data_IF_712344365385
#
_entry.id   IF_712344365385
#
_cell.length_a   1.000
_cell.length_b   1.000
_cell.length_c   1.000
_cell.angle_alpha   90.00
_cell.angle_beta   90.00
_cell.angle_gamma   90.00
#
_symmetry.space_group_name_H-M   'P 1'
#
loop_
_entity.id
_entity.type
_entity.pdbx_description
1 polymer ?
#
# COMPACT_ATOMS: atom_id res chain seq x y z
N UNK A 1 33.85 11.63 52.34
CA UNK A 1 32.67 11.05 51.18
C UNK A 1 32.59 11.53 50.11
N UNK A 2 32.95 11.59 48.87
CA UNK A 2 32.60 11.97 47.92
C UNK A 2 31.90 11.16 46.59
N UNK A 3 30.75 11.64 46.12
CA UNK A 3 30.06 11.08 45.67
C UNK A 3 29.96 11.31 43.98
N UNK A 4 30.81 10.56 43.09
CA UNK A 4 30.69 11.18 41.89
C UNK A 4 29.47 10.54 41.15
N UNK A 5 28.40 11.46 40.84
CA UNK A 5 27.23 10.98 39.64
C UNK A 5 27.72 11.24 38.41
N UNK A 6 28.04 9.97 37.92
CA UNK A 6 28.19 9.58 36.23
C UNK A 6 26.69 9.81 35.31
N UNK A 7 26.82 11.43 35.04
CA UNK A 7 25.56 11.58 34.50
C UNK A 7 25.84 11.28 32.64
N UNK A 8 25.39 9.72 32.86
CA UNK A 8 25.83 8.99 31.63
C UNK A 8 24.94 10.18 30.44
N UNK A 9 25.08 10.62 29.46
CA UNK A 9 24.30 11.96 28.61
C UNK A 9 24.10 11.05 27.56
N UNK A 10 23.20 9.94 27.55
CA UNK A 10 22.34 9.51 26.47
C UNK A 10 22.72 10.21 25.29
N UNK A 11 23.32 9.96 24.61
CA UNK A 11 23.46 10.70 22.87
C UNK A 11 22.24 10.00 21.97
N UNK A 12 21.31 10.73 21.70
CA UNK A 12 20.14 10.54 20.75
C UNK A 12 20.53 10.20 19.51
N UNK A 13 20.99 9.21 19.25
CA UNK A 13 21.81 9.53 17.43
C UNK A 13 20.34 9.15 17.16
N UNK A 14 19.36 10.02 16.51
CA UNK A 14 18.90 9.98 15.40
C UNK A 14 19.53 9.35 14.17
N UNK A 15 19.67 8.14 13.83
CA UNK A 15 20.47 8.08 12.45
C UNK A 15 19.79 8.84 10.95
N UNK A 16 20.62 9.56 10.73
CA UNK A 16 19.98 10.42 9.43
C UNK A 16 19.81 9.33 8.34
N UNK A 17 19.84 8.05 8.79
CA UNK A 17 19.82 6.63 7.91
C UNK A 17 18.40 6.38 6.58
N UNK A 18 18.54 6.47 5.58
CA UNK A 18 17.17 6.21 5.20
C UNK A 18 17.43 4.62 4.84
N UNK A 19 16.44 4.09 5.34
CA UNK A 19 16.15 2.22 5.26
C UNK A 19 15.55 2.43 4.13
N UNK A 20 16.07 2.00 2.99
CA UNK A 20 14.62 1.05 2.06
C UNK A 20 14.53 0.24 2.01
N UNK A 21 15.38 -0.88 2.74
CA UNK A 21 15.08 -2.44 2.84
C UNK A 21 13.59 -1.73 3.98
N UNK A 22 13.43 -1.34 4.97
CA UNK A 22 12.36 -1.30 5.65
C UNK A 22 11.12 -0.96 4.67
N UNK A 23 11.60 0.15 4.56
CA UNK A 23 10.25 0.53 3.87
C UNK A 23 9.44 -0.63 2.46
N UNK A 24 10.89 -1.21 1.58
CA UNK A 24 10.30 -2.18 0.57
C UNK A 24 9.75 -3.55 1.45
N UNK A 25 10.52 -3.98 2.61
CA UNK A 25 9.91 -5.17 3.36
C UNK A 25 8.49 -4.71 4.14
N UNK A 26 7.99 -3.84 4.18
CA UNK A 26 6.52 -3.40 4.95
C UNK A 26 5.62 -3.45 3.58
N UNK A 27 5.74 -2.81 2.92
CA UNK A 27 5.32 -3.39 1.59
C UNK A 27 4.71 -4.77 0.69
N UNK A 28 6.31 -5.69 0.87
CA UNK A 28 6.73 -7.19 0.54
C UNK A 28 5.47 -8.40 1.15
N UNK A 29 5.72 -7.57 2.81
CA UNK A 29 5.13 -8.69 3.78
C UNK A 29 3.28 -8.72 3.47
N UNK A 30 2.52 -7.65 2.66
CA UNK A 30 1.38 -7.61 2.26
C UNK A 30 0.80 -7.88 1.02
N UNK A 31 1.91 -7.97 0.34
CA UNK A 31 1.55 -8.57 -1.17
C UNK A 31 2.62 -9.68 -1.76
N UNK A 32 1.78 -10.76 -1.56
CA UNK A 32 2.09 -12.13 -2.44
C UNK A 32 1.50 -12.22 -3.24
N UNK A 33 1.63 -13.58 -4.59
CA UNK A 33 0.82 -13.69 -5.34
C UNK A 33 -0.59 -14.26 -5.51
N UNK A 34 -0.98 -14.06 -3.68
CA UNK A 34 -2.54 -15.00 -3.19
C UNK A 34 -2.51 -14.15 -2.32
N UNK A 35 -2.13 -12.98 -1.65
CA UNK A 35 -2.43 -12.12 -0.57
C UNK A 35 -2.45 -10.73 -1.09
N UNK A 36 -3.60 -9.93 -0.51
CA UNK A 36 -3.48 -8.60 -0.51
C UNK A 36 -3.16 -7.97 1.31
N UNK A 37 -2.91 -6.72 1.50
CA UNK A 37 -3.20 -6.17 2.69
C UNK A 37 -3.95 -7.42 3.80
N UNK A 38 -2.27 -8.65 3.56
CA UNK A 38 -3.46 -9.62 4.96
C UNK A 38 -4.65 -10.71 4.59
N UNK A 39 -4.83 -10.26 3.34
CA UNK A 39 -6.08 -11.34 3.00
C UNK A 39 -6.41 -11.62 1.62
N UNK A 40 -6.89 -11.31 0.80
CA UNK A 40 -7.91 -11.64 -0.26
C UNK A 40 -8.76 -10.98 -1.09
N UNK A 41 -8.84 -10.96 -2.41
CA UNK A 41 -9.95 -10.04 -3.18
C UNK A 41 -11.27 -10.84 -2.48
N UNK A 42 -10.94 -11.94 -2.05
CA UNK A 42 -12.42 -12.93 -1.69
C UNK A 42 -12.58 -11.94 0.11
N UNK A 43 -11.58 -11.27 0.19
CA UNK A 43 -12.57 -10.80 2.20
C UNK A 43 -13.12 -9.54 1.34
N UNK A 44 -14.39 -9.56 2.44
CA UNK A 44 -15.44 -8.72 2.38
C UNK A 44 -15.02 -7.19 2.50
N UNK A 45 -16.00 -6.25 2.41
CA UNK A 45 -15.43 -4.99 2.90
C UNK A 45 -15.59 -4.84 4.22
N UNK A 46 -17.18 -5.60 4.92
CA UNK A 46 -17.03 -4.97 6.35
C UNK A 46 -16.02 -5.89 6.94
N UNK A 47 -15.24 -6.94 6.62
CA UNK A 47 -14.07 -7.77 7.22
C UNK A 47 -12.60 -6.53 7.33
N UNK A 48 -12.52 -5.77 6.27
CA UNK A 48 -11.82 -4.99 6.41
C UNK A 48 -12.02 -3.90 6.90
N UNK A 49 -13.30 -3.33 7.04
CA UNK A 49 -13.65 -2.48 8.09
C UNK A 49 -13.63 -2.45 9.40
N UNK A 50 -13.57 -3.58 9.77
CA UNK A 50 -13.52 -4.08 11.27
C UNK A 50 -11.53 -4.29 11.20
N UNK A 51 -11.24 -4.82 10.66
CA UNK A 51 -10.02 -4.94 10.77
C UNK A 51 -8.94 -3.51 10.91
N UNK A 52 -9.28 -2.77 10.73
CA UNK A 52 -8.74 -1.56 10.47
C UNK A 52 -9.67 -0.01 10.89
N UNK A 53 -10.45 -0.30 11.67
CA UNK A 53 -11.11 0.13 12.49
C UNK A 53 -11.91 1.07 12.20
N UNK A 54 -12.15 0.77 10.90
CA UNK A 54 -13.30 1.82 9.89
C UNK A 54 -14.93 1.50 10.47
N UNK A 55 -15.54 2.89 10.02
CA UNK A 55 -17.02 2.93 10.20
C UNK A 55 -17.62 3.09 8.73
N UNK A 56 -18.82 3.16 8.28
CA UNK A 56 -19.14 3.89 7.36
C UNK A 56 -19.05 5.12 6.81
N UNK A 57 -18.77 5.74 7.83
CA UNK A 57 -18.58 7.23 8.12
C UNK A 57 -17.30 7.69 7.33
N UNK A 58 -16.15 6.59 7.75
CA UNK A 58 -14.71 6.79 7.29
C UNK A 58 -14.49 7.07 5.73
N UNK A 59 -15.90 6.27 4.74
CA UNK A 59 -16.11 6.24 3.59
C UNK A 59 -16.82 7.22 3.15
N UNK A 60 -16.52 7.46 1.54
CA UNK A 60 -17.14 8.48 0.89
C UNK A 60 -17.08 7.74 -0.76
N UNK A 61 -18.46 7.59 -1.43
CA UNK A 61 -19.12 7.45 -2.37
C UNK A 61 -18.15 8.42 -3.83
N UNK A 62 -18.08 9.59 -3.29
CA UNK A 62 -17.90 10.94 -4.55
C UNK A 62 -16.05 10.50 -4.31
N UNK A 63 -15.33 9.94 -3.73
CA UNK A 63 -14.12 10.01 -3.72
C UNK A 63 -13.47 8.64 -3.87
N UNK A 64 -12.90 8.66 -5.35
CA UNK A 64 -12.99 7.27 -5.97
C UNK A 64 -12.06 6.24 -5.04
N UNK A 65 -11.34 6.20 -4.48
CA UNK A 65 -10.40 5.41 -3.41
C UNK A 65 -10.58 5.93 -1.87
N UNK A 66 -11.28 4.22 -1.01
CA UNK A 66 -11.75 4.88 0.82
C UNK A 66 -10.40 4.21 1.50
N UNK A 67 -10.04 5.07 1.99
CA UNK A 67 -8.75 4.79 2.43
C UNK A 67 -9.30 4.04 3.97
N UNK A 68 -8.54 2.99 4.32
CA UNK A 68 -8.48 2.22 5.17
C UNK A 68 -7.44 2.31 6.01
N UNK A 69 -6.12 3.05 5.84
CA UNK A 69 -4.85 4.02 6.57
C UNK A 69 -4.72 4.87 5.93
N UNK A 70 -4.22 5.76 6.80
CA UNK A 70 -3.45 7.04 6.30
C UNK A 70 -2.34 7.70 6.83
N UNK A 71 -0.96 8.14 6.18
CA UNK A 71 -0.03 8.87 6.63
C UNK A 71 0.36 7.94 7.58
N UNK A 72 0.61 6.22 7.85
CA UNK A 72 1.03 5.27 8.75
C UNK A 72 2.84 5.73 8.82
N UNK A 73 3.53 6.59 9.51
CA UNK A 73 4.72 6.92 9.54
C UNK A 73 5.48 5.11 9.45
N UNK A 74 6.28 4.67 8.64
CA UNK A 74 6.95 3.55 7.86
C UNK A 74 8.48 3.65 7.87
N UNK A 75 9.11 4.94 8.32
CA UNK A 75 10.14 5.31 8.62
C UNK A 75 10.31 6.55 8.89
N UNK A 76 11.50 7.17 8.79
CA UNK A 76 12.11 8.48 9.15
C UNK A 76 11.58 9.69 7.70
N UNK A 77 11.75 9.21 6.86
CA UNK A 77 11.53 9.64 5.64
C UNK A 77 10.77 9.19 4.59
N UNK A 78 9.56 8.19 5.26
CA UNK A 78 8.08 7.45 4.54
C UNK A 78 6.83 7.32 5.25
N UNK A 79 5.85 8.32 4.49
CA UNK A 79 4.42 7.37 5.33
C UNK A 79 3.71 6.73 4.19
N UNK A 80 3.09 5.75 4.38
CA UNK A 80 2.53 4.71 3.82
C UNK A 80 0.81 4.75 3.84
N UNK A 81 -0.01 5.08 3.39
CA UNK A 81 -1.31 4.88 3.24
C UNK A 81 -1.92 3.65 2.41
N UNK A 82 -3.22 2.85 2.69
CA UNK A 82 -3.55 2.20 2.01
C UNK A 82 -5.05 2.25 1.71
N UNK A 83 -5.42 1.84 0.02
CA UNK A 83 -7.00 2.47 0.14
C UNK A 83 -7.45 1.44 -0.61
N UNK A 84 -9.00 0.91 -0.62
CA UNK A 84 -9.85 0.11 -1.70
C UNK A 84 -10.50 1.08 -3.03
N UNK A 85 -10.53 0.30 -3.28
CA UNK A 85 -11.46 1.25 -5.07
C UNK A 85 -12.52 -0.37 -5.46
N UNK A 86 -13.69 -0.01 -5.78
CA UNK A 86 -14.48 -1.31 -6.92
C UNK A 86 -15.94 -0.59 -6.56
N UNK A 87 -16.54 -1.76 -7.06
CA UNK A 87 -18.19 -1.39 -6.49
C UNK A 87 -18.81 -1.96 -5.63
N UNK A 88 -18.07 -1.23 -4.30
CA UNK A 88 -18.41 -1.47 -2.85
C UNK A 88 -19.63 -0.64 -2.39
N UNK A 89 -20.31 0.03 -3.11
CA UNK A 89 -21.72 1.12 -2.93
C UNK A 89 -22.88 0.88 -3.33
N UNK A 90 -23.99 0.66 -2.41
CA UNK A 90 -25.47 0.66 -3.10
C UNK A 90 -26.14 1.50 -3.18
N UNK A 91 -26.42 2.10 -4.25
CA UNK A 91 -28.13 3.56 -4.36
C UNK A 91 -28.85 3.10 -3.41
N UNK A 92 -29.38 3.85 -2.37
CA UNK A 92 -30.45 3.89 -1.80
C UNK A 92 -31.97 4.99 -1.86
N UNK A 93 -31.25 5.34 -3.65
CA UNK A 93 -32.02 6.55 -4.09
C UNK A 93 -31.59 7.29 -4.97
N UNK A 94 -31.77 8.68 -5.31
CA UNK A 94 -31.50 9.44 -6.42
C UNK A 94 -30.09 9.71 -6.04
N UNK A 95 -29.34 10.18 -4.54
CA UNK A 95 -28.48 10.79 -4.63
C UNK A 95 -28.10 10.33 -3.20
N UNK A 96 -28.02 8.99 -2.81
CA UNK A 96 -27.94 8.32 -1.24
C UNK A 96 -27.29 7.10 -1.73
N UNK A 97 -26.35 6.75 -1.14
CA UNK A 97 -25.34 5.55 -1.12
C UNK A 97 -25.18 5.28 0.30
N UNK A 98 -25.14 4.27 0.33
CA UNK A 98 -24.30 3.75 1.46
C UNK A 98 -23.32 1.94 1.27
N UNK A 99 -22.55 2.32 1.82
CA UNK A 99 -21.57 1.05 1.54
C UNK A 99 -22.56 -0.57 1.80
N UNK A 100 -21.20 -1.41 1.01
CA UNK A 100 -22.02 -2.58 0.87
C UNK A 100 -21.08 -3.59 1.93
N UNK A 101 -21.19 -3.76 2.79
CA UNK A 101 -20.17 -4.69 3.78
C UNK A 101 -19.91 -5.45 3.58
N UNK A 102 -20.98 -6.73 2.40
CA UNK A 102 -20.88 -8.12 1.64
C UNK A 102 -19.97 -7.67 0.53
N UNK A 103 -19.53 -6.47 -0.68
CA UNK A 103 -19.05 -6.63 -1.67
C UNK A 103 -17.53 -6.84 -1.13
N UNK A 104 -16.83 -7.29 -2.13
CA UNK A 104 -15.37 -7.39 -2.17
C UNK A 104 -14.80 -5.95 -3.02
N UNK A 105 -13.71 -5.36 -2.65
CA UNK A 105 -12.75 -4.50 -3.52
C UNK A 105 -12.39 -5.22 -4.98
N UNK A 106 -12.34 -4.34 -5.61
CA UNK A 106 -12.02 -5.11 -7.08
C UNK A 106 -10.18 -4.14 -7.07
N UNK A 107 -9.83 -3.39 -6.12
CA UNK A 107 -8.73 -2.85 -5.92
C UNK A 107 -7.65 -2.85 -4.97
N UNK A 108 -6.75 -2.76 -4.46
CA UNK A 108 -6.45 -2.02 -3.20
C UNK A 108 -4.96 -1.78 -3.79
N UNK A 109 -4.68 -0.03 -3.42
CA UNK A 109 -3.86 1.05 -3.47
C UNK A 109 -3.09 1.42 -2.27
N UNK A 110 -1.72 0.95 -2.56
CA UNK A 110 -0.81 2.27 -1.88
C UNK A 110 -0.41 2.94 -2.15
N UNK A 111 -0.41 3.66 -1.41
CA UNK A 111 0.68 5.08 -1.51
C UNK A 111 1.68 5.77 -0.58
N UNK A 112 2.72 5.28 -1.08
CA UNK A 112 4.22 5.77 0.02
C UNK A 112 4.19 7.43 -0.95
N UNK A 113 4.30 8.13 0.49
CA UNK A 113 4.84 9.65 0.35
C UNK A 113 6.25 9.40 1.17
N UNK A 114 7.00 10.10 0.23
CA UNK A 114 8.47 10.19 0.52
C UNK A 114 8.68 11.56 1.16
N UNK A 115 9.50 11.80 1.82
CA UNK A 115 10.19 13.17 2.51
C UNK A 115 11.62 13.04 2.39
N UNK A 116 12.49 14.17 3.03
CA UNK A 116 13.88 14.61 2.92
C UNK A 116 15.05 13.68 1.79
N UNK A 117 15.54 13.08 2.37
CA UNK A 117 16.67 12.28 1.60
C UNK A 117 15.55 11.08 0.92
N UNK A 118 14.66 10.60 1.20
CA UNK A 118 13.89 9.72 0.48
C UNK A 118 13.09 10.33 -0.76
N UNK A 119 12.41 11.22 -0.98
CA UNK A 119 11.90 12.07 -2.03
C UNK A 119 12.57 11.59 -2.97
N UNK A 120 14.21 12.07 -3.99
CA UNK A 120 14.43 11.84 -5.04
C UNK A 120 14.95 10.31 -4.85
N UNK A 121 14.54 9.54 -4.30
CA UNK A 121 14.63 8.42 -4.44
C UNK A 121 13.38 6.95 -4.53
N UNK A 122 12.60 7.75 -4.88
CA UNK A 122 11.18 7.27 -5.34
C UNK A 122 11.61 5.91 -6.99
N UNK A 123 11.91 6.68 -7.73
CA UNK A 123 12.38 5.61 -8.63
C UNK A 123 13.30 4.47 -8.52
N UNK A 124 14.45 4.60 -7.12
CA UNK A 124 15.48 3.48 -6.51
C UNK A 124 14.35 2.50 -5.74
N UNK A 125 13.21 3.32 -4.96
CA UNK A 125 12.59 2.43 -3.92
C UNK A 125 11.42 1.58 -4.74
N UNK A 126 11.29 2.17 -5.81
CA UNK A 126 9.84 1.81 -6.62
C UNK A 126 10.08 0.58 -7.22
N UNK A 127 11.72 0.17 -7.84
CA UNK A 127 12.70 -0.35 -8.74
C UNK A 127 12.87 -1.79 -7.38
N UNK A 128 12.91 -1.47 -6.17
CA UNK A 128 13.38 -2.15 -4.86
C UNK A 128 12.16 -2.91 -5.00
N UNK A 129 10.78 -2.46 -4.64
CA UNK A 129 10.13 -3.39 -4.48
C UNK A 129 9.11 -3.66 -5.33
N UNK A 130 9.30 -3.12 -6.50
CA UNK A 130 9.07 -4.54 -7.68
C UNK A 130 9.82 -5.58 -7.67
N UNK A 131 11.16 -5.45 -7.56
CA UNK A 131 12.31 -6.94 -7.80
C UNK A 131 12.04 -7.80 -6.43
N UNK A 132 11.80 -7.28 -4.97
CA UNK A 132 11.21 -8.09 -4.18
C UNK A 132 9.89 -8.50 -3.71
N UNK A 133 8.86 -8.45 -4.50
CA UNK A 133 7.32 -9.26 -5.09
C UNK A 133 7.77 -10.56 -5.52
N UNK A 134 8.16 -11.37 -4.59
CA UNK A 134 8.67 -13.00 -5.12
C UNK A 134 7.63 -13.32 -5.56
N UNK A 135 7.77 -14.42 -6.88
CA UNK A 135 6.24 -15.16 -7.68
C UNK A 135 5.35 -13.95 -8.46
N UNK A 136 6.03 -13.09 -8.71
CA UNK A 136 5.54 -11.78 -9.92
C UNK A 136 6.61 -11.91 -10.66
N UNK A 137 5.88 -12.01 -12.30
CA UNK A 137 6.94 -11.44 -13.49
C UNK A 137 6.42 -10.11 -13.92
N UNK A 138 7.07 -9.19 -14.92
CA UNK A 138 6.71 -8.37 -16.04
C UNK A 138 5.61 -8.83 -16.54
N UNK A 139 4.36 -8.36 -16.63
CA UNK A 139 3.26 -8.81 -17.52
C UNK A 139 3.80 -8.65 -19.26
N UNK A 140 4.52 -7.85 -19.93
CA UNK A 140 5.36 -7.26 -21.08
C UNK A 140 6.71 -7.03 -20.18
N UNK A 141 7.41 -7.77 -21.47
CA UNK A 141 8.81 -7.40 -21.18
C UNK A 141 9.47 -5.85 -21.51
N UNK A 142 8.55 -5.06 -22.03
CA UNK A 142 8.37 -3.59 -22.74
C UNK A 142 7.80 -2.54 -21.30
N UNK A 143 6.74 -3.29 -20.88
CA UNK A 143 5.81 -2.40 -19.79
C UNK A 143 6.91 -2.25 -18.92
N UNK A 144 8.19 -2.62 -18.53
CA UNK A 144 9.01 -1.95 -16.80
C UNK A 144 10.17 -0.98 -17.50
N UNK A 145 9.79 0.27 -17.10
CA UNK A 145 10.73 1.38 -17.01
C UNK A 145 11.02 1.75 -15.95
N UNK A 146 12.32 2.60 -15.69
CA UNK A 146 12.63 3.13 -14.45
C UNK A 146 11.46 3.90 -13.29
N UNK A 147 11.16 3.36 -12.79
CA UNK A 147 10.18 3.96 -11.48
C UNK A 147 8.57 3.14 -11.51
N UNK A 148 8.12 2.53 -12.93
CA UNK A 148 6.92 1.98 -13.67
C UNK A 148 7.29 0.62 -14.10
N UNK A 149 6.12 -0.28 -12.89
CA UNK A 149 6.49 -1.48 -13.24
C UNK A 149 5.09 -2.27 -13.72
N UNK A 150 5.03 -3.03 -14.28
CA UNK A 150 3.72 -3.91 -14.42
C UNK A 150 3.98 -5.46 -14.03
N UNK A 151 3.90 -6.15 -12.92
CA UNK A 151 4.04 -6.95 -12.58
C UNK A 151 2.55 -8.63 -12.69
N UNK A 152 2.90 -9.61 -12.93
CA UNK A 152 1.66 -10.43 -12.70
C UNK A 152 2.02 -11.33 -12.20
N UNK A 153 1.11 -12.42 -11.32
CA UNK A 153 1.15 -14.00 -10.98
C UNK A 153 -0.48 -14.43 -11.75
N UNK A 154 -0.60 -16.11 -11.14
CA UNK A 154 -2.08 -16.27 -12.24
C UNK A 154 -2.99 -15.63 -11.37
N UNK A 155 -3.12 -14.84 -10.16
CA UNK A 155 -3.64 -14.09 -9.61
C UNK A 155 -3.58 -13.02 -9.53
N UNK A 156 -3.45 -12.31 -9.04
CA UNK A 156 -3.08 -11.06 -9.01
C UNK A 156 -2.14 -10.00 -10.27
N UNK A 157 -2.30 -8.70 -10.75
CA UNK A 157 -1.60 -7.93 -11.26
C UNK A 157 -1.43 -6.93 -10.20
N UNK A 158 -0.19 -5.79 -10.21
CA UNK A 158 0.88 -5.58 -9.95
C UNK A 158 1.04 -3.97 -10.58
N UNK A 159 0.57 -2.65 -10.49
CA UNK A 159 1.16 -1.69 -11.18
C UNK A 159 1.59 -0.78 -10.07
N UNK A 160 3.43 -0.38 -9.76
CA UNK A 160 3.82 0.33 -9.49
C UNK A 160 3.98 1.20 -10.14
N UNK A 161 4.26 2.96 -9.73
CA UNK A 161 4.43 3.83 -10.12
C UNK A 161 4.84 4.76 -9.78
N UNK A 162 6.26 5.50 -9.94
CA UNK A 162 6.87 6.45 -9.41
C UNK A 162 6.53 7.24 -9.67
N UNK A 163 6.12 8.85 -9.31
CA UNK A 163 6.02 9.97 -9.38
C UNK A 163 6.35 11.19 -8.53
N UNK A 164 7.55 12.05 -8.54
CA UNK A 164 7.83 12.64 -7.79
C UNK A 164 8.43 12.49 -6.46
N UNK A 165 7.89 12.92 -5.22
CA UNK A 165 8.24 12.17 -4.18
C UNK A 165 6.76 11.17 -3.42
N UNK A 166 6.08 10.73 -4.63
CA UNK A 166 5.77 9.57 -4.59
C UNK A 166 5.66 7.94 -5.56
N UNK A 167 5.12 7.18 -3.99
CA UNK A 167 5.27 5.74 -5.34
C UNK A 167 3.19 5.31 -4.87
N UNK A 168 2.98 5.14 -6.24
CA UNK A 168 1.44 4.66 -6.63
C UNK A 168 1.63 2.95 -6.66
N UNK A 169 1.25 2.20 -5.70
CA UNK A 169 1.12 0.42 -5.86
C UNK A 169 -0.64 0.15 -6.10
N UNK A 170 -0.80 -0.41 -7.42
CA UNK A 170 -1.94 -0.38 -7.29
C UNK A 170 -1.98 -2.31 -7.52
N UNK A 171 -2.61 -2.91 -6.61
CA UNK A 171 -2.97 -4.06 -6.78
C UNK A 171 -4.86 -5.08 -7.32
N UNK A 172 -4.67 -5.44 -8.34
CA UNK A 172 -5.95 -6.07 -8.83
C UNK A 172 -6.06 -7.22 -9.07
N UNK A 173 -7.77 -8.23 -8.73
CA UNK A 173 -6.82 -9.56 -9.73
C UNK A 173 -7.11 -9.65 -10.80
N UNK A 174 -6.78 -10.70 -11.25
CA UNK A 174 -6.43 -11.29 -12.97
C UNK A 174 -7.79 -11.38 -12.86
N UNK A 175 -8.46 -10.99 -14.08
CA UNK A 175 -10.07 -11.04 -14.55
C UNK A 175 -9.74 -13.08 -14.56
N UNK A 176 -10.26 -13.52 -14.16
CA UNK A 176 -10.20 -15.14 -14.49
C UNK A 176 -10.98 -15.31 -15.96
N UNK A 177 -10.15 -15.81 -16.85
CA UNK A 177 -11.03 -16.19 -18.09
C UNK A 177 -12.15 -17.00 -17.95
N UNK A 178 -13.17 -16.38 -17.77
CA UNK A 178 -14.30 -17.09 -17.74
C UNK A 178 -14.31 -17.97 -19.17
N UNK A 179 -14.28 -19.55 -18.89
CA UNK A 179 -14.01 -20.39 -19.75
C UNK A 179 -15.85 -20.46 -20.46
N UNK A 180 -15.89 -19.93 -21.65
CA UNK A 180 -17.26 -19.60 -22.28
C UNK A 180 -16.87 -21.20 -22.82
#
# INVERSE_FOLDING_TARGET
NYTIRNQQKREYVSSDYLDINGIVQRIQKEITPNTVAGGTFETTVGTLMSKYKKSENDFSYYYGNNSLFSSEKIGKYAELSLSIGGTIYISRGWSSYTINPDARPDEFIYELSLGGKAASKSEEIANAIAKGLAGFKPADESDSTAGNHLLTSDQLKVSIVSSGYKIRITVNPVATKTAE
#
